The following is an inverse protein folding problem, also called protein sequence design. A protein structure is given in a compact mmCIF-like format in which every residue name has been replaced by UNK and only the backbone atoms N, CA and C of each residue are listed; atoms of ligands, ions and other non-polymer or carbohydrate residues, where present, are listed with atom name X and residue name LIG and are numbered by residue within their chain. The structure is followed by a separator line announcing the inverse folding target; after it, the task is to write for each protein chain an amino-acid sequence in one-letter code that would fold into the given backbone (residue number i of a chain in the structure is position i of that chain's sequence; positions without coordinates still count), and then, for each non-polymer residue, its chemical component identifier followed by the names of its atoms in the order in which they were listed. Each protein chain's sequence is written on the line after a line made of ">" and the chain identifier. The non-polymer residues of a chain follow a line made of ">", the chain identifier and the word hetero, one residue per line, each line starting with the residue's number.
data_IF_634363409260
#
_entry.id   IF_634363409260
#
_cell.length_a   1.000
_cell.length_b   1.000
_cell.length_c   1.000
_cell.angle_alpha   90.00
_cell.angle_beta   90.00
_cell.angle_gamma   90.00
#
_symmetry.space_group_name_H-M   'P 1'
#
loop_
_entity.id
_entity.type
_entity.pdbx_description
1 polymer ?
#
# COMPACT_ATOMS: atom_id res chain seq x y z
N UNK A 1 -0.20 13.90 8.13
CA UNK A 1 -0.57 14.75 6.70
C UNK A 1 0.25 14.28 5.70
N UNK A 2 -0.53 13.95 4.23
CA UNK A 2 0.73 14.17 3.04
C UNK A 2 0.60 15.31 2.62
N UNK A 3 1.79 15.53 2.09
CA UNK A 3 2.20 16.88 0.48
C UNK A 3 1.54 16.25 -0.41
N UNK A 4 1.12 16.79 -1.27
CA UNK A 4 0.40 16.97 -2.55
C UNK A 4 0.75 15.39 -3.76
N UNK A 5 2.15 15.99 -3.33
CA UNK A 5 2.22 14.86 -4.39
C UNK A 5 2.41 13.47 -3.85
N UNK A 6 2.72 13.23 -2.54
CA UNK A 6 2.50 11.54 -1.79
C UNK A 6 0.88 11.37 -1.97
N UNK A 7 0.11 12.01 -1.48
CA UNK A 7 -1.50 12.06 -1.60
C UNK A 7 -2.37 11.78 -2.98
N UNK A 8 -1.24 12.31 -4.09
CA UNK A 8 -1.49 11.46 -5.64
C UNK A 8 -0.75 10.32 -5.44
N UNK A 9 0.25 9.91 -4.91
CA UNK A 9 0.27 8.05 -5.34
C UNK A 9 -0.58 7.59 -4.44
N UNK A 10 -0.62 7.89 -3.21
CA UNK A 10 -1.73 7.59 -2.45
C UNK A 10 -2.90 6.93 -2.93
N UNK A 11 -3.41 8.03 -3.99
CA UNK A 11 -4.94 8.04 -4.32
C UNK A 11 -4.62 6.95 -5.80
N UNK A 12 -3.41 7.05 -6.19
CA UNK A 12 -3.56 6.07 -7.29
C UNK A 12 -3.63 4.82 -7.03
N UNK A 13 -2.37 4.34 -5.69
CA UNK A 13 -2.20 3.14 -5.30
C UNK A 13 -3.87 2.33 -4.92
N UNK A 14 -4.68 3.40 -3.75
CA UNK A 14 -5.83 3.17 -3.84
C UNK A 14 -6.80 2.60 -4.93
N UNK A 15 -6.68 3.65 -5.79
CA UNK A 15 -8.04 3.03 -7.32
C UNK A 15 -7.33 1.74 -7.85
N UNK A 16 -6.34 1.63 -7.64
CA UNK A 16 -5.43 0.43 -8.60
C UNK A 16 -5.66 -0.70 -8.15
N UNK A 17 -5.50 -0.60 -6.66
CA UNK A 17 -5.47 -1.78 -5.93
C UNK A 17 -7.43 -2.54 -5.95
N UNK A 18 -7.97 -1.36 -5.60
CA UNK A 18 -9.65 -1.78 -6.03
C UNK A 18 -10.02 -2.09 -7.02
N UNK A 19 -9.23 -1.96 -7.78
CA UNK A 19 -9.70 -1.86 -9.59
C UNK A 19 -10.26 -0.77 -9.67
N UNK A 20 -10.58 0.02 -9.34
CA UNK A 20 -11.04 1.45 -9.82
C UNK A 20 -10.32 1.96 -11.40
N UNK A 21 -11.29 2.80 -11.92
CA UNK A 21 -10.68 3.20 -12.91
C UNK A 21 -9.71 4.33 -12.79
N UNK A 22 -8.77 4.27 -13.23
CA UNK A 22 -7.62 5.42 -13.47
C UNK A 22 -8.02 6.56 -14.64
N UNK A 23 -8.86 7.19 -13.38
CA UNK A 23 -9.78 8.97 -14.51
C UNK A 23 -8.82 9.44 -15.07
N UNK A 24 -8.90 10.22 -15.67
CA UNK A 24 -7.96 11.55 -16.69
C UNK A 24 -7.64 12.46 -14.99
N UNK A 25 -8.58 12.49 -13.91
CA UNK A 25 -8.22 13.48 -12.77
C UNK A 25 -7.22 12.84 -12.02
N UNK A 26 -7.13 11.35 -12.22
CA UNK A 26 -6.14 10.50 -11.32
C UNK A 26 -4.83 10.94 -11.94
N UNK A 27 -4.92 10.33 -13.41
CA UNK A 27 -3.71 10.73 -14.26
C UNK A 27 -3.39 12.12 -14.23
N UNK A 28 -4.00 13.00 -14.22
CA UNK A 28 -3.83 14.49 -14.06
C UNK A 28 -3.22 14.22 -12.85
N UNK A 29 -3.47 14.36 -11.84
CA UNK A 29 -3.28 14.34 -10.56
C UNK A 29 -1.30 14.36 -10.46
N UNK A 30 -1.19 12.70 -10.93
CA UNK A 30 0.54 12.18 -11.16
C UNK A 30 1.40 12.70 -11.85
N UNK A 31 0.39 13.41 -13.21
CA UNK A 31 1.24 14.23 -13.96
C UNK A 31 1.82 16.05 -13.79
N UNK A 32 1.18 15.89 -12.90
CA UNK A 32 1.26 17.66 -12.01
C UNK A 32 2.53 17.24 -11.16
N UNK A 33 3.16 16.54 -10.72
CA UNK A 33 4.09 16.21 -9.88
C UNK A 33 5.47 14.89 -10.09
N UNK A 34 4.81 14.06 -11.44
CA UNK A 34 6.30 12.90 -11.77
C UNK A 34 5.82 13.00 -13.32
N UNK A 35 7.80 12.87 -13.93
CA UNK A 35 7.22 12.41 -15.26
C UNK A 35 7.25 10.97 -15.80
N UNK A 36 6.69 11.10 -16.91
CA UNK A 36 5.88 10.25 -17.33
C UNK A 36 6.76 8.52 -16.79
N UNK A 37 8.23 8.51 -17.02
CA UNK A 37 8.83 7.51 -16.00
C UNK A 37 8.86 7.08 -14.79
N UNK A 38 8.52 8.43 -14.04
CA UNK A 38 8.38 7.96 -12.77
C UNK A 38 6.75 7.55 -12.20
N UNK A 39 5.76 8.17 -13.17
CA UNK A 39 4.28 7.45 -12.86
C UNK A 39 4.92 6.14 -13.18
N UNK A 40 5.28 5.56 -14.60
CA UNK A 40 5.64 4.01 -14.81
C UNK A 40 6.31 2.89 -13.59
N UNK A 41 7.03 3.85 -12.82
CA UNK A 41 7.94 3.06 -11.75
C UNK A 41 6.40 2.93 -10.02
N UNK A 42 5.84 4.37 -10.41
CA UNK A 42 4.92 4.12 -9.40
C UNK A 42 4.02 3.47 -9.64
N UNK A 43 3.21 2.69 -11.31
CA UNK A 43 2.28 1.93 -11.45
C UNK A 43 3.35 0.42 -11.59
N UNK A 44 4.33 0.24 -11.74
CA UNK A 44 5.19 -0.85 -11.76
C UNK A 44 5.20 -1.61 -9.74
N UNK A 45 5.31 -0.51 -9.73
CA UNK A 45 5.85 -0.42 -7.65
C UNK A 45 4.33 -1.02 -7.05
N UNK A 46 3.37 -0.24 -7.51
CA UNK A 46 2.10 -1.18 -6.82
C UNK A 46 1.56 -2.26 -7.48
N UNK A 47 1.49 -2.48 -8.74
CA UNK A 47 1.53 -3.61 -9.51
C UNK A 47 2.04 -5.11 -8.62
N UNK A 48 3.53 -4.69 -8.35
CA UNK A 48 4.01 -5.48 -7.77
C UNK A 48 3.88 -6.20 -6.43
N UNK A 49 3.51 -4.74 -5.99
CA UNK A 49 2.52 -4.84 -4.19
C UNK A 49 1.31 -5.55 -4.37
N UNK A 50 0.96 -5.51 -5.46
CA UNK A 50 -0.68 -5.94 -5.46
C UNK A 50 -0.15 -7.63 -5.64
N UNK A 51 0.48 -8.27 -6.69
CA UNK A 51 1.04 -9.23 -6.66
C UNK A 51 1.65 -10.11 -5.62
N UNK A 52 2.30 -9.58 -4.50
CA UNK A 52 2.81 -9.99 -3.41
C UNK A 52 1.53 -9.92 -2.46
N UNK A 53 0.53 -9.23 -2.44
CA UNK A 53 -0.60 -8.91 -1.44
C UNK A 53 -1.08 -10.48 -1.88
N UNK A 54 -1.20 -10.89 -2.89
CA UNK A 54 -2.42 -11.70 -3.97
C UNK A 54 -1.86 -13.24 -3.53
N UNK A 55 0.02 -13.33 -3.18
CA UNK A 55 0.32 -14.51 -3.23
C UNK A 55 0.23 -14.23 -1.27
N UNK A 56 0.79 -13.59 -0.66
CA UNK A 56 0.65 -14.20 0.48
C UNK A 56 -0.81 -14.52 0.75
N UNK A 57 -2.14 -13.92 0.72
CA UNK A 57 -3.66 -14.19 0.77
C UNK A 57 -3.79 -15.32 0.33
N UNK A 58 -3.28 -15.87 -0.66
CA UNK A 58 -3.48 -17.10 -1.54
C UNK A 58 -2.71 -18.22 -0.18
N UNK A 59 -1.64 -17.95 -0.38
CA UNK A 59 -0.95 -19.00 0.47
C UNK A 59 -0.74 -18.95 2.74
N UNK A 60 -1.55 -17.92 2.99
CA UNK A 60 -2.16 -17.59 4.29
C UNK A 60 -0.22 -16.98 4.80
N UNK A 61 0.18 -16.69 4.42
CA UNK A 61 1.41 -16.53 4.74
C UNK A 61 1.51 -16.08 6.02
N UNK A 62 2.05 -16.98 7.45
CA UNK A 62 2.34 -15.88 8.31
C UNK A 62 3.56 -15.29 9.01
N UNK A 63 3.12 -14.50 9.50
CA UNK A 63 4.45 -13.28 10.04
C UNK A 63 5.25 -13.70 10.54
N UNK A 64 6.49 -13.66 10.48
CA UNK A 64 7.87 -14.21 11.62
C UNK A 64 7.86 -13.09 12.41
N UNK A 65 8.51 -13.66 13.39
CA UNK A 65 8.49 -12.88 15.13
C UNK A 65 9.14 -11.43 14.61
N UNK A 66 10.02 -11.42 13.59
CA UNK A 66 10.66 -10.41 13.70
C UNK A 66 9.61 -8.90 13.40
N UNK A 67 9.09 -9.53 12.26
CA UNK A 67 8.21 -8.50 11.67
C UNK A 67 6.88 -8.01 12.72
N UNK A 68 6.37 -9.43 13.60
CA UNK A 68 5.29 -8.82 14.28
C UNK A 68 6.06 -8.08 15.94
N UNK A 69 7.47 -8.41 15.96
CA UNK A 69 7.77 -7.44 17.16
C UNK A 69 7.65 -6.03 16.95
N UNK A 70 8.73 -5.67 15.25
CA UNK A 70 8.64 -4.52 14.97
C UNK A 70 6.93 -3.60 14.81
N UNK A 71 6.12 -4.22 14.41
CA UNK A 71 4.79 -3.84 14.03
C UNK A 71 4.19 -3.60 15.67
N UNK A 72 4.67 -4.49 16.35
CA UNK A 72 3.90 -4.21 18.20
C UNK A 72 5.13 -2.80 18.69
N UNK A 73 6.10 -2.79 18.40
CA UNK A 73 6.71 -1.72 18.82
C UNK A 73 6.32 -0.16 18.13
N UNK A 74 5.97 -0.20 16.72
CA UNK A 74 5.96 0.84 16.23
C UNK A 74 4.00 0.93 16.66
N UNK A 75 3.19 0.14 16.98
CA UNK A 75 1.47 0.70 17.91
C UNK A 75 1.47 1.47 18.41
N UNK A 76 2.66 0.57 20.05
CA UNK A 76 3.27 1.56 21.29
C UNK A 76 3.43 2.64 21.42
N UNK A 77 4.19 3.37 19.94
CA UNK A 77 5.05 4.43 20.00
C UNK A 77 3.78 5.49 18.97
N UNK A 78 3.11 4.93 18.25
CA UNK A 78 2.68 6.24 17.48
C UNK A 78 0.84 6.01 17.59
N UNK A 79 0.36 5.02 18.69
CA UNK A 79 -1.12 5.42 19.73
C UNK A 79 -2.19 4.94 18.09
N UNK A 80 -2.01 4.20 17.60
CA UNK A 80 -2.71 3.51 16.20
C UNK A 80 -3.67 2.91 17.34
N UNK A 81 -4.59 2.67 16.71
CA UNK A 81 -5.48 1.96 17.09
C UNK A 81 -5.18 0.61 16.74
N UNK A 82 -5.05 -0.42 17.67
CA UNK A 82 -4.67 -1.85 17.08
C UNK A 82 -5.22 -2.45 15.89
N UNK A 83 -5.67 -2.81 14.77
CA UNK A 83 -5.82 -3.62 13.89
C UNK A 83 -6.38 -4.96 14.36
N UNK A 84 -7.54 -5.66 14.93
CA UNK A 84 -7.91 -7.15 14.92
C UNK A 84 -6.77 -7.64 13.94
N UNK A 85 -5.97 -8.71 14.98
CA UNK A 85 -5.43 -9.56 14.08
C UNK A 85 -6.57 -11.29 14.05
N UNK A 86 -6.29 -11.83 12.88
CA UNK A 86 -6.71 -13.05 13.13
C UNK A 86 -6.16 -13.83 13.84
N UNK A 87 -6.76 -15.05 14.59
CA UNK A 87 -6.24 -16.36 14.98
C UNK A 87 -5.28 -16.61 14.65
N UNK A 88 -3.88 -16.88 14.99
CA UNK A 88 -3.16 -17.82 14.24
C UNK A 88 -3.68 -18.81 13.95
N UNK A 89 -3.19 -20.10 12.40
CA UNK A 89 -3.60 -21.35 12.16
C UNK A 89 -3.40 -22.04 13.65
N UNK A 90 -3.72 -23.16 13.68
CA UNK A 90 -3.92 -24.23 15.09
C UNK A 90 -3.02 -25.72 14.74
#
# INVERSE_FOLDING_TARGET
>A
MYDPAEAAVVRYAQKSTRLEPIDDATYAALAAHFTPAQVIDICLTVGLSNLVNRFHATFLTDLDEQTIAEVEAGDRVAGACPIPRPKAPG
#
